data_IF_338895838165
#
_entry.id   IF_338895838165
#
_cell.length_a   1.000
_cell.length_b   1.000
_cell.length_c   1.000
_cell.angle_alpha   90.00
_cell.angle_beta   90.00
_cell.angle_gamma   90.00
#
_symmetry.space_group_name_H-M   'P 1'
#
loop_
_entity.id
_entity.type
_entity.pdbx_description
1 polymer ?
#
# COMPACT_ATOMS: atom_id res chain seq x y z
N UNK A 1 -15.65 0.27 18.94
CA UNK A 1 -14.68 -0.41 18.16
C UNK A 1 -13.38 0.81 17.58
N UNK A 2 -12.08 0.57 17.50
CA UNK A 2 -11.30 2.01 17.24
C UNK A 2 -10.97 2.01 15.62
N UNK A 3 -10.88 3.56 15.00
CA UNK A 3 -11.04 3.90 14.37
C UNK A 3 -9.78 3.54 13.35
N UNK A 4 -9.97 2.50 12.25
CA UNK A 4 -9.37 1.80 11.31
C UNK A 4 -8.83 3.07 9.99
N UNK A 5 -7.41 3.06 9.86
CA UNK A 5 -7.04 3.79 8.51
C UNK A 5 -6.31 2.78 7.80
N UNK A 6 -6.39 2.53 6.33
CA UNK A 6 -6.29 1.72 5.54
C UNK A 6 -4.93 2.28 4.66
N UNK A 7 -3.72 1.68 4.92
CA UNK A 7 -2.34 2.28 3.93
C UNK A 7 -2.25 1.37 2.21
N UNK A 8 -2.71 1.89 1.68
CA UNK A 8 -2.85 0.38 0.13
C UNK A 8 -1.91 1.20 -0.58
N UNK A 9 -0.72 1.80 -0.05
CA UNK A 9 0.25 2.30 -0.90
C UNK A 9 1.20 1.72 -2.05
N UNK A 10 1.32 2.41 -3.31
CA UNK A 10 1.72 1.82 -4.57
C UNK A 10 3.57 1.11 -3.80
N UNK A 11 4.01 -0.27 -3.91
CA UNK A 11 5.34 -0.46 -3.72
C UNK A 11 6.42 0.56 -3.98
N UNK A 12 7.28 1.24 -3.10
CA UNK A 12 8.67 1.83 -3.18
C UNK A 12 7.74 3.24 -3.31
N UNK A 13 7.18 3.51 -3.09
CA UNK A 13 5.98 4.85 -2.78
C UNK A 13 6.60 5.60 -1.54
N UNK A 14 7.35 4.63 -0.63
CA UNK A 14 7.26 5.60 0.87
C UNK A 14 6.03 5.56 1.49
N UNK A 15 5.67 4.10 1.63
CA UNK A 15 4.65 4.21 2.32
C UNK A 15 5.47 3.70 3.80
N UNK A 16 6.27 2.62 4.29
CA UNK A 16 6.74 2.79 5.38
C UNK A 16 7.29 4.09 6.03
N UNK A 17 7.47 4.95 4.94
CA UNK A 17 8.14 6.13 6.11
C UNK A 17 6.76 6.88 6.09
N UNK A 18 5.42 6.86 5.63
CA UNK A 18 4.19 7.36 6.42
C UNK A 18 3.79 6.94 7.05
N UNK A 19 3.53 5.57 7.45
CA UNK A 19 3.26 4.46 8.46
C UNK A 19 4.60 5.56 9.97
N UNK A 20 5.79 5.76 9.70
CA UNK A 20 6.71 6.20 10.77
C UNK A 20 6.39 7.72 11.17
N UNK A 21 6.01 8.42 10.14
CA UNK A 21 5.89 9.53 10.31
C UNK A 21 4.56 10.02 11.38
N UNK A 22 3.92 9.05 10.65
CA UNK A 22 2.29 9.22 11.66
C UNK A 22 2.51 8.43 12.89
N UNK A 23 3.02 7.69 12.79
CA UNK A 23 3.18 6.77 14.05
C UNK A 23 3.62 7.77 15.24
N UNK A 24 4.45 8.78 15.05
CA UNK A 24 4.76 10.14 15.81
C UNK A 24 3.77 10.90 16.68
N UNK A 25 2.43 10.78 16.28
CA UNK A 25 1.19 10.85 16.88
C UNK A 25 1.04 9.64 18.11
N UNK A 26 1.06 10.20 19.16
CA UNK A 26 0.70 9.17 20.22
C UNK A 26 -0.17 8.31 20.02
N UNK A 27 -1.61 8.84 19.34
CA UNK A 27 -3.09 8.41 19.30
C UNK A 27 -2.93 7.43 18.67
N UNK A 28 -2.21 6.91 17.10
CA UNK A 28 -2.47 6.56 16.40
C UNK A 28 -1.30 5.24 16.67
N UNK A 29 -1.49 4.14 16.34
CA UNK A 29 -0.80 2.68 16.02
C UNK A 29 -0.84 2.38 14.68
N UNK A 30 0.89 2.50 13.83
CA UNK A 30 0.95 2.26 12.94
C UNK A 30 1.58 0.78 12.41
N UNK A 31 0.71 0.22 11.43
CA UNK A 31 1.39 -1.42 11.69
C UNK A 31 2.54 -1.52 10.68
N UNK A 32 3.63 -2.22 10.54
CA UNK A 32 4.73 -3.13 9.32
C UNK A 32 3.04 -3.42 8.79
N UNK A 33 3.84 -4.16 7.44
CA UNK A 33 3.16 -4.77 6.71
C UNK A 33 2.33 -5.70 7.13
N UNK A 34 0.55 -6.04 7.00
CA UNK A 34 0.11 -6.19 8.18
C UNK A 34 -0.67 -7.76 7.03
N UNK A 35 -1.27 -8.49 7.83
CA UNK A 35 -1.99 -9.67 7.66
C UNK A 35 -3.68 -9.29 7.22
N UNK A 36 -4.23 -8.48 7.98
CA UNK A 36 -5.46 -8.32 8.44
C UNK A 36 -6.07 -8.56 6.88
N UNK A 37 -5.71 -7.69 5.84
CA UNK A 37 -6.59 -7.95 4.23
C UNK A 37 -6.53 -9.01 4.02
N UNK A 38 -5.58 -9.96 4.53
CA UNK A 38 -5.02 -11.53 3.23
C UNK A 38 -5.98 -12.54 4.24
N UNK A 39 -6.39 -12.10 5.72
CA UNK A 39 -7.53 -12.67 6.85
C UNK A 39 -8.70 -12.70 5.96
N UNK A 40 -9.05 -11.20 5.98
CA UNK A 40 -10.60 -10.98 5.06
C UNK A 40 -10.51 -11.93 3.85
N UNK A 41 -9.88 -11.53 3.07
CA UNK A 41 -9.66 -12.00 1.42
C UNK A 41 -9.57 -13.72 2.00
N UNK A 42 -8.83 -14.33 2.83
CA UNK A 42 -9.30 -15.86 3.32
C UNK A 42 -10.58 -15.89 3.20
N UNK A 43 -11.36 -15.51 4.23
CA UNK A 43 -12.42 -15.69 4.93
C UNK A 43 -13.48 -15.67 3.67
N UNK A 44 -13.48 -14.28 2.82
CA UNK A 44 -14.26 -13.96 1.53
C UNK A 44 -14.38 -15.13 1.08
N UNK A 45 -13.12 -15.49 0.40
CA UNK A 45 -12.65 -16.97 -0.58
C UNK A 45 -13.43 -18.05 -0.01
N UNK A 46 -13.52 -18.84 1.37
CA UNK A 46 -13.85 -19.52 2.00
C UNK A 46 -15.26 -19.44 1.80
N UNK A 47 -15.83 -18.54 2.09
CA UNK A 47 -18.03 -18.40 2.11
C UNK A 47 -18.02 -17.71 0.47
N UNK A 48 -17.37 -18.03 -0.34
CA UNK A 48 -18.01 -18.28 -1.57
C UNK A 48 -17.55 -19.14 -2.68
N UNK A 49 -17.10 -19.74 -1.61
CA UNK A 49 -16.66 -21.43 -2.61
C UNK A 49 -16.85 -22.55 -1.72
N UNK A 50 -17.01 -22.36 -0.35
CA UNK A 50 -17.91 -23.70 0.04
C UNK A 50 -19.56 -23.99 -0.03
N UNK A 51 -20.05 -25.47 0.01
CA UNK A 51 -21.31 -25.40 -0.27
C UNK A 51 -21.90 -25.32 1.17
N UNK A 52 -21.79 -25.38 2.25
CA UNK A 52 -21.84 -25.06 3.33
C UNK A 52 -22.74 -23.40 3.57
N UNK A 53 -21.86 -22.93 3.00
CA UNK A 53 -22.18 -21.16 2.58
C UNK A 53 -23.92 -21.38 0.88
N UNK A 54 -22.88 -22.18 0.25
CA UNK A 54 -23.80 -21.97 -1.28
C UNK A 54 -25.42 -22.24 -0.18
N UNK A 55 -25.51 -23.08 -0.33
CA UNK A 55 -26.46 -24.20 0.53
C UNK A 55 -27.50 -23.07 1.14
N UNK A 56 -26.81 -22.09 2.49
CA UNK A 56 -27.42 -21.55 2.92
C UNK A 56 -27.45 -19.58 2.11
N UNK A 57 -27.62 -19.70 1.29
CA UNK A 57 -27.37 -18.08 0.80
C UNK A 57 -28.38 -17.44 0.81
N UNK A 58 -28.71 -16.42 2.01
CA UNK A 58 -29.74 -15.73 2.18
C UNK A 58 -28.87 -14.45 2.63
N UNK A 59 -30.25 -13.49 2.37
CA UNK A 59 -29.64 -12.33 3.35
C UNK A 59 -29.38 -12.36 4.38
N UNK A 60 -29.77 -13.42 5.41
CA UNK A 60 -29.41 -13.33 7.06
C UNK A 60 -27.85 -14.04 7.29
N UNK A 61 -27.37 -15.01 6.48
CA UNK A 61 -26.46 -15.74 6.20
C UNK A 61 -24.95 -13.96 5.87
N UNK A 62 -25.32 -13.34 4.76
CA UNK A 62 -24.56 -12.45 4.66
C UNK A 62 -24.22 -11.51 5.43
N UNK A 63 -25.64 -11.02 6.37
CA UNK A 63 -25.27 -10.19 7.42
C UNK A 63 -24.35 -11.15 8.34
N UNK A 64 -24.70 -12.31 8.84
CA UNK A 64 -23.36 -12.85 9.24
C UNK A 64 -22.43 -12.83 9.28
N UNK A 65 -22.03 -13.59 7.94
CA UNK A 65 -20.54 -12.99 7.47
C UNK A 65 -19.94 -11.85 7.73
N UNK A 66 -20.39 -10.68 7.11
CA UNK A 66 -20.36 -9.36 6.92
C UNK A 66 -20.17 -9.09 8.95
N UNK A 67 -21.04 -9.37 9.67
CA UNK A 67 -20.83 -9.43 11.44
C UNK A 67 -19.35 -10.37 11.92
N UNK A 68 -19.07 -11.86 11.10
CA UNK A 68 -17.56 -12.08 11.58
C UNK A 68 -17.05 -11.59 10.99
N UNK A 69 -16.76 -10.83 9.49
CA UNK A 69 -15.95 -9.98 9.50
C UNK A 69 -14.99 -8.79 10.18
N UNK A 70 -15.92 -8.13 10.60
CA UNK A 70 -16.19 -7.20 11.16
C UNK A 70 -15.56 -7.51 12.87
N UNK A 71 -15.93 -8.59 13.52
CA UNK A 71 -15.72 -8.68 14.55
C UNK A 71 -14.11 -9.49 14.71
N UNK A 72 -13.95 -9.93 13.66
CA UNK A 72 -12.46 -10.35 13.38
C UNK A 72 -11.62 -9.20 13.14
N UNK A 73 -11.60 -8.13 12.52
CA UNK A 73 -11.01 -7.08 12.48
C UNK A 73 -10.99 -6.37 13.88
N UNK A 74 -11.73 -6.14 14.44
CA UNK A 74 -11.91 -5.88 15.82
C UNK A 74 -11.24 -6.46 17.02
N UNK A 75 -11.45 -7.64 16.74
CA UNK A 75 -10.55 -8.55 17.37
C UNK A 75 -9.00 -8.51 17.57
N UNK A 76 -8.62 -8.35 16.08
CA UNK A 76 -7.40 -7.98 15.83
C UNK A 76 -6.81 -6.81 16.13
N UNK A 77 -7.31 -5.58 15.63
CA UNK A 77 -6.74 -4.31 16.20
C UNK A 77 -6.76 -4.28 17.46
N UNK A 78 -8.12 -4.68 18.49
CA UNK A 78 -7.75 -4.24 20.14
C UNK A 78 -7.02 -4.71 20.40
N UNK A 79 -6.49 -6.20 19.84
CA UNK A 79 -5.58 -7.26 20.80
C UNK A 79 -3.85 -6.37 19.92
N UNK A 80 -3.80 -6.09 18.84
CA UNK A 80 -2.72 -5.00 18.73
C UNK A 80 -2.14 -3.88 19.49
N UNK A 81 -2.79 -2.70 19.62
CA UNK A 81 -2.80 -1.91 20.65
C UNK A 81 -3.58 -0.96 21.40
N UNK A 82 -3.48 -0.23 22.62
CA UNK A 82 -4.68 0.27 23.23
C UNK A 82 -4.88 1.67 22.68
N UNK A 83 -3.91 2.08 21.55
CA UNK A 83 -4.09 3.78 21.21
C UNK A 83 -5.43 3.76 20.19
N UNK A 84 -5.79 4.64 19.71
CA UNK A 84 -7.26 5.50 19.58
C UNK A 84 -7.45 4.85 17.90
N UNK A 85 -6.27 5.05 17.52
CA UNK A 85 -6.10 5.07 15.81
C UNK A 85 -5.41 4.37 15.42
N UNK A 86 -5.72 3.02 14.60
CA UNK A 86 -4.71 1.57 13.63
C UNK A 86 -4.68 2.91 12.41
N UNK A 87 -3.41 2.40 12.00
CA UNK A 87 -3.08 2.88 10.68
C UNK A 87 -3.09 1.64 10.17
N UNK A 88 -3.11 0.50 9.29
CA UNK A 88 -3.18 -0.89 9.10
C UNK A 88 -2.48 -0.85 7.51
N UNK A 89 -1.64 -1.05 7.49
CA UNK A 89 -0.68 -1.26 6.03
C UNK A 89 -0.63 -2.26 5.06
N UNK A 90 -1.84 -2.67 3.81
CA UNK A 90 -1.21 -3.44 2.78
C UNK A 90 -1.97 -3.11 2.23
N UNK A 91 -0.61 -3.46 1.19
CA UNK A 91 -1.55 -3.03 -0.75
C UNK A 91 -2.92 -3.62 -1.00
N UNK A 92 -3.20 -4.60 -0.84
CA UNK A 92 -4.50 -5.00 -0.90
C UNK A 92 -5.30 -4.42 -0.62
N UNK A 93 -5.82 -3.62 0.69
CA UNK A 93 -6.70 -3.02 0.95
C UNK A 93 -7.24 -1.86 -0.30
N UNK A 94 -6.73 -1.65 -1.60
CA UNK A 94 -7.10 -0.85 -2.33
C UNK A 94 -8.26 -1.61 -2.79
N UNK A 95 -7.94 -2.47 -3.10
CA UNK A 95 -9.15 -3.91 -3.86
C UNK A 95 -10.24 -4.07 -2.75
N UNK A 96 -10.01 -3.48 -1.61
CA UNK A 96 -11.05 -3.71 -0.62
C UNK A 96 -11.86 -3.08 -0.32
N UNK A 97 -11.91 -1.75 -0.91
CA UNK A 97 -12.93 -0.63 -0.87
C UNK A 97 -14.34 -1.21 -0.64
N UNK A 98 -14.74 -1.76 -1.47
CA UNK A 98 -16.02 -1.73 -1.37
C UNK A 98 -16.28 -2.77 -0.47
N UNK A 99 -16.07 -3.96 0.08
CA UNK A 99 -15.80 -4.61 1.21
C UNK A 99 -15.78 -4.07 2.23
N UNK A 100 -14.75 -3.38 2.67
CA UNK A 100 -14.92 -2.64 4.16
C UNK A 100 -16.24 -1.44 3.96
N UNK A 101 -17.10 -0.84 3.15
CA UNK A 101 -17.65 0.02 2.50
C UNK A 101 -19.33 -1.36 3.24
N UNK A 102 -19.31 -1.96 2.29
CA UNK A 102 -20.24 -3.13 2.70
C UNK A 102 -20.21 -3.71 4.34
N UNK A 103 -18.97 -4.10 4.93
CA UNK A 103 -19.17 -4.45 6.14
C UNK A 103 -19.22 -2.88 7.67
N UNK A 104 -19.19 -1.36 6.69
CA UNK A 104 -19.38 -0.62 7.78
C UNK A 104 -21.12 -0.17 7.19
N UNK A 105 -21.51 -0.57 6.63
CA UNK A 105 -22.65 -0.12 6.22
C UNK A 105 -23.17 1.09 5.87
N UNK A 106 -22.40 0.84 3.91
CA UNK A 106 -22.13 2.27 3.81
C UNK A 106 -20.84 3.35 3.69
N UNK A 107 -20.45 3.34 5.07
CA UNK A 107 -19.54 4.45 5.18
C UNK A 107 -18.81 4.14 4.91
N UNK A 108 -17.47 5.38 4.17
CA UNK A 108 -16.80 5.01 3.39
C UNK A 108 -15.08 4.82 3.77
N UNK A 109 -14.49 3.78 3.24
CA UNK A 109 -13.06 3.60 4.32
C UNK A 109 -12.08 4.95 4.03
N UNK A 110 -11.48 5.14 5.02
CA UNK A 110 -10.72 6.18 5.01
C UNK A 110 -8.89 5.35 4.38
N UNK A 111 -9.01 5.05 3.08
CA UNK A 111 -7.84 4.66 2.00
C UNK A 111 -6.79 5.54 1.74
N UNK A 112 -5.59 5.64 2.34
CA UNK A 112 -4.43 6.48 1.94
C UNK A 112 -3.99 5.54 0.82
N UNK A 113 -3.25 6.28 -0.26
CA UNK A 113 -2.50 5.28 -1.06
C UNK A 113 -1.40 6.71 -1.45
N UNK A 114 0.25 5.65 -1.47
CA UNK A 114 1.21 6.89 -1.83
C UNK A 114 1.43 6.66 -2.95
N UNK A 115 1.57 7.36 -4.19
CA UNK A 115 1.85 7.04 -5.47
C UNK A 115 3.66 7.46 -5.58
N UNK A 116 4.25 7.13 -6.49
CA UNK A 116 5.36 8.12 -7.51
C UNK A 116 5.77 7.89 -8.24
N UNK A 117 6.49 8.54 -9.44
CA UNK A 117 6.95 8.27 -10.72
C UNK A 117 7.22 6.90 -10.54
N UNK A 118 6.74 6.12 -11.61
CA UNK A 118 6.97 4.96 -11.86
C UNK A 118 8.32 4.14 -12.34
N UNK A 119 8.83 5.04 -13.01
CA UNK A 119 10.80 5.07 -13.02
C UNK A 119 11.26 4.86 -11.51
N UNK A 120 10.62 5.37 -11.08
CA UNK A 120 11.60 6.41 -9.76
C UNK A 120 11.32 5.26 -8.96
N UNK A 121 10.01 4.33 -8.81
CA UNK A 121 9.26 3.15 -8.33
C UNK A 121 10.13 1.68 -8.71
N UNK A 122 10.14 1.60 -9.67
CA UNK A 122 10.96 1.10 -10.26
C UNK A 122 12.55 0.73 -9.92
N UNK A 123 13.08 1.92 -10.10
CA UNK A 123 14.24 1.98 -10.40
C UNK A 123 15.04 1.40 -8.56
N UNK A 124 13.92 1.99 -8.00
CA UNK A 124 14.22 1.62 -6.66
C UNK A 124 14.02 -0.33 -6.09
N UNK A 125 13.21 -0.58 -7.01
CA UNK A 125 13.02 -2.33 -6.59
C UNK A 125 14.24 -2.52 -7.71
N UNK A 126 14.82 -2.31 -8.85
CA UNK A 126 16.10 -2.58 -9.12
C UNK A 126 17.18 -2.35 -8.65
N UNK A 127 17.58 -1.31 -8.30
CA UNK A 127 18.52 -0.67 -6.85
C UNK A 127 19.00 -2.09 -5.86
N UNK A 128 17.49 -2.28 -5.68
CA UNK A 128 17.47 -3.85 -4.54
C UNK A 128 17.58 -5.03 -4.84
N UNK A 129 16.85 -5.59 -6.17
CA UNK A 129 17.59 -6.50 -6.64
C UNK A 129 19.64 -6.64 -7.53
N UNK A 130 19.91 -5.42 -7.63
CA UNK A 130 21.30 -5.33 -7.90
C UNK A 130 21.92 -5.44 -6.31
N UNK A 131 21.80 -4.92 -5.41
CA UNK A 131 22.34 -4.76 -3.98
C UNK A 131 22.31 -6.51 -3.09
N UNK A 132 21.51 -7.26 -3.76
CA UNK A 132 21.09 -8.17 -2.76
C UNK A 132 19.93 -8.99 -3.89
N UNK A 133 20.26 -10.07 -4.83
CA UNK A 133 19.24 -10.48 -5.70
C UNK A 133 18.71 -11.95 -4.83
N UNK A 134 19.58 -12.34 -3.56
CA UNK A 134 19.16 -13.42 -2.83
C UNK A 134 18.06 -12.73 -1.74
N UNK A 135 17.70 -11.80 -1.42
CA UNK A 135 17.28 -11.28 -0.37
C UNK A 135 15.87 -10.83 -1.25
N UNK A 136 16.07 -10.36 -2.75
CA UNK A 136 14.77 -10.10 -3.07
C UNK A 136 13.89 -11.22 -3.87
N UNK A 137 14.37 -12.60 -3.94
CA UNK A 137 14.21 -13.55 -4.23
C UNK A 137 14.83 -15.04 -3.22
N UNK A 138 14.24 -15.10 -1.96
CA UNK A 138 14.18 -15.98 -1.28
C UNK A 138 14.34 -17.57 -1.37
N UNK A 139 13.29 -17.42 -2.17
CA UNK A 139 13.39 -18.93 -2.88
C UNK A 139 13.26 -18.90 -4.49
N UNK A 140 14.64 -19.54 -4.69
CA UNK A 140 14.80 -19.67 -6.26
C UNK A 140 13.42 -20.71 -6.64
N UNK A 141 12.80 -20.43 -7.05
CA UNK A 141 12.37 -20.94 -8.23
C UNK A 141 12.65 -20.97 -9.51
N UNK A 142 11.98 -21.98 -10.19
CA UNK A 142 12.65 -21.62 -11.90
C UNK A 142 12.47 -20.62 -12.29
N UNK A 143 11.16 -19.93 -12.11
CA UNK A 143 10.46 -18.44 -12.44
C UNK A 143 11.30 -17.54 -12.31
N UNK A 144 12.46 -17.78 -11.08
CA UNK A 144 13.53 -16.25 -10.47
C UNK A 144 14.69 -16.59 -11.41
N UNK A 145 15.05 -17.96 -12.06
CA UNK A 145 16.66 -17.99 -12.63
C UNK A 145 15.95 -17.04 -14.14
N UNK A 146 14.80 -17.08 -14.16
CA UNK A 146 14.42 -16.24 -16.01
C UNK A 146 14.64 -14.73 -16.01
N UNK A 147 15.09 -14.09 -14.68
CA UNK A 147 14.90 -12.72 -14.08
C UNK A 147 16.68 -11.99 -14.78
N UNK A 148 17.43 -12.90 -15.53
CA UNK A 148 18.44 -12.30 -15.57
C UNK A 148 18.64 -11.08 -15.94
N UNK A 149 17.81 -10.22 -16.75
CA UNK A 149 17.90 -9.27 -17.38
C UNK A 149 16.94 -8.22 -16.97
N UNK A 150 17.05 -6.80 -17.28
CA UNK A 150 16.22 -5.38 -16.72
C UNK A 150 14.80 -5.91 -17.26
N UNK A 151 15.36 -5.85 -18.40
CA UNK A 151 13.48 -6.24 -19.56
C UNK A 151 12.91 -7.84 -19.01
N UNK A 152 13.41 -8.29 -18.51
CA UNK A 152 12.62 -9.85 -18.04
C UNK A 152 12.05 -9.20 -16.49
N UNK A 153 12.77 -8.59 -15.75
CA UNK A 153 12.57 -8.41 -14.35
C UNK A 153 11.13 -7.22 -14.69
N UNK A 154 11.18 -6.12 -15.95
CA UNK A 154 10.64 -5.00 -15.91
C UNK A 154 8.95 -5.97 -15.90
N UNK A 155 8.95 -6.85 -16.98
CA UNK A 155 7.68 -7.27 -17.24
C UNK A 155 7.60 -8.31 -16.01
N UNK A 156 8.30 -8.75 -15.30
CA UNK A 156 7.76 -10.09 -14.15
C UNK A 156 7.22 -8.66 -12.93
N UNK A 157 7.53 -7.27 -12.98
CA UNK A 157 7.37 -6.78 -12.40
C UNK A 157 5.84 -6.36 -12.46
N UNK A 158 5.67 -5.98 -13.52
CA UNK A 158 4.31 -5.06 -14.40
C UNK A 158 2.78 -6.23 -13.87
N UNK A 159 3.38 -7.63 -13.82
CA UNK A 159 2.08 -8.23 -13.40
C UNK A 159 1.92 -9.23 -12.17
N UNK A 160 3.28 -8.54 -11.50
CA UNK A 160 3.60 -9.71 -10.26
C UNK A 160 2.51 -8.94 -8.66
N UNK A 161 2.93 -9.23 -8.04
CA UNK A 161 2.39 -8.91 -6.62
C UNK A 161 3.75 -8.12 -5.79
N UNK A 162 3.75 -7.36 -5.25
CA UNK A 162 2.68 -6.31 -4.97
C UNK A 162 2.22 -5.02 -5.90
N UNK A 163 3.48 -4.96 -7.34
CA UNK A 163 3.57 -4.05 -7.90
C UNK A 163 1.94 -3.83 -8.77
N UNK A 164 2.21 -4.88 -9.61
CA UNK A 164 1.12 -4.63 -10.51
C UNK A 164 -0.27 -4.91 -10.22
N UNK A 165 -0.34 -5.68 -8.85
CA UNK A 165 -2.17 -6.15 -8.34
C UNK A 165 -2.21 -4.45 -7.72
N UNK A 166 -0.83 -3.73 -7.33
CA UNK A 166 -1.47 -2.58 -6.75
C UNK A 166 -2.12 -1.42 -8.21
N UNK A 167 -1.03 -1.32 -9.03
CA UNK A 167 -1.53 -0.56 -10.20
C UNK A 167 -2.71 -0.84 -11.09
N UNK A 168 -3.18 -2.05 -10.53
CA UNK A 168 -4.60 -2.45 -11.31
C UNK A 168 -5.40 -2.36 -10.47
N UNK A 169 -5.26 -2.00 -9.24
CA UNK A 169 -6.43 -1.53 -7.92
C UNK A 169 -6.44 -0.09 -8.37
N UNK A 170 -5.49 0.70 -8.63
CA UNK A 170 -5.69 2.30 -8.60
C UNK A 170 -6.43 2.31 -9.80
N UNK A 171 -6.02 1.63 -11.26
CA UNK A 171 -6.69 1.63 -12.47
C UNK A 171 -8.67 1.26 -12.15
N UNK A 172 -8.77 0.62 -11.56
CA UNK A 172 -9.77 0.23 -11.15
C UNK A 172 -10.09 0.93 -10.18
N UNK A 173 -10.02 1.84 -9.43
CA UNK A 173 -10.63 3.14 -8.36
C UNK A 173 -10.51 4.62 -9.04
N UNK A 174 -9.89 4.42 -10.43
CA UNK A 174 -10.50 5.49 -11.56
C UNK A 174 -11.33 5.13 -12.20
N UNK A 175 -11.58 4.04 -12.96
CA UNK A 175 -12.65 3.24 -13.50
C UNK A 175 -14.21 3.45 -12.83
N UNK A 176 -13.83 2.72 -11.58
CA UNK A 176 -14.94 3.15 -11.01
C UNK A 176 -15.96 4.42 -10.39
N UNK A 177 -14.52 5.77 -10.42
CA UNK A 177 -14.68 6.86 -10.35
C UNK A 177 -14.87 7.19 -8.44
N UNK A 178 -14.24 6.66 -8.29
CA UNK A 178 -14.09 6.63 -6.44
C UNK A 178 -12.85 7.35 -6.16
N UNK A 179 -12.33 7.93 -6.95
CA UNK A 179 -11.01 8.72 -6.07
C UNK A 179 -10.79 9.60 -5.41
N UNK A 180 -12.27 10.48 -5.57
CA UNK A 180 -12.47 11.37 -4.29
C UNK A 180 -12.63 11.03 -3.27
N UNK A 181 -12.92 9.46 -2.88
CA UNK A 181 -12.99 8.71 -1.74
C UNK A 181 -11.19 8.34 -1.20
N UNK A 182 -10.88 8.11 -1.80
CA UNK A 182 -9.39 7.71 -1.57
C UNK A 182 -7.91 9.31 -1.19
N UNK A 183 -7.37 8.95 -0.30
CA UNK A 183 -6.17 10.19 0.06
C UNK A 183 -5.42 9.49 -0.85
N UNK A 184 -4.36 10.23 -1.86
CA UNK A 184 -3.48 9.65 -2.92
C UNK A 184 -2.56 11.09 -2.44
N UNK A 185 -1.73 10.23 -2.03
CA UNK A 185 0.27 11.41 -1.38
C UNK A 185 0.89 10.97 -2.43
N UNK A 186 1.46 12.00 -3.74
CA UNK A 186 2.28 12.10 -4.37
C UNK A 186 3.92 11.90 -2.83
N UNK A 187 4.53 10.89 -3.27
CA UNK A 187 5.50 10.72 -2.89
C UNK A 187 6.70 12.35 -2.86
N UNK A 188 6.69 12.50 -3.61
CA UNK A 188 7.62 13.89 -4.26
C UNK A 188 7.22 15.18 -3.31
N UNK A 189 5.95 15.16 -3.51
CA UNK A 189 5.40 16.44 -2.94
C UNK A 189 5.10 15.81 -1.16
N UNK A 190 5.11 15.14 -0.85
CA UNK A 190 5.19 14.18 0.69
C UNK A 190 6.69 14.90 1.32
N UNK A 191 7.94 14.56 0.48
CA UNK A 191 9.26 15.05 0.66
C UNK A 191 9.87 16.37 0.59
N UNK A 192 9.13 16.93 -0.60
CA UNK A 192 8.94 18.94 -0.57
C UNK A 192 8.38 19.50 0.58
N UNK A 193 7.17 19.15 0.88
CA UNK A 193 5.99 19.63 1.58
C UNK A 193 5.41 19.05 2.65
N UNK A 194 6.01 18.33 3.36
CA UNK A 194 5.92 17.36 4.20
C UNK A 194 4.29 17.84 4.78
N UNK A 195 4.83 19.19 5.32
CA UNK A 195 3.34 19.67 6.60
C UNK A 195 2.34 19.87 6.01
N UNK A 196 2.21 20.56 4.70
CA UNK A 196 0.96 21.14 4.01
C UNK A 196 0.00 19.43 4.30
N UNK A 197 0.83 18.54 3.29
CA UNK A 197 0.85 17.15 2.81
C UNK A 197 0.00 16.60 4.09
N UNK A 198 0.63 16.63 5.26
CA UNK A 198 0.06 16.06 6.56
C UNK A 198 -1.39 16.77 7.13
N UNK A 199 -0.86 17.77 6.98
CA UNK A 199 -2.79 18.75 7.20
C UNK A 199 -3.55 18.35 6.60
N UNK A 200 -3.27 18.22 5.39
CA UNK A 200 -4.58 17.78 3.87
C UNK A 200 -4.86 15.78 4.77
N UNK A 201 -4.02 15.46 4.73
CA UNK A 201 -4.27 13.70 5.33
C UNK A 201 -5.22 13.79 6.89
N UNK A 202 -4.57 14.70 7.68
CA UNK A 202 -5.48 14.89 8.65
C UNK A 202 -6.75 15.48 8.77
N UNK A 203 -7.01 16.43 8.01
CA UNK A 203 -8.40 17.03 7.31
C UNK A 203 -9.17 15.69 7.07
N UNK A 204 -8.85 14.92 6.33
CA UNK A 204 -9.19 13.48 5.09
C UNK A 204 -9.82 12.39 6.58
N UNK A 205 -8.95 12.21 7.38
CA UNK A 205 -8.96 11.38 8.41
C UNK A 205 -9.83 11.90 9.33
N UNK A 206 -10.65 13.10 9.58
CA UNK A 206 -11.12 13.67 10.33
C UNK A 206 -10.50 13.55 11.97
N UNK A 207 -9.48 13.60 11.74
CA UNK A 207 -8.83 13.25 13.34
C UNK A 207 -8.23 15.09 13.14
N UNK A 208 -7.76 15.23 15.09
CA UNK A 208 -7.13 16.36 15.45
C UNK A 208 -5.58 16.17 14.57
N UNK A 209 -5.24 17.44 14.18
CA UNK A 209 -4.07 17.57 13.68
C UNK A 209 -2.58 17.33 14.74
N UNK A 210 -1.52 16.72 14.70
CA UNK A 210 -0.12 15.98 15.05
C UNK A 210 0.99 17.18 14.82
N UNK A 211 1.30 17.83 14.95
CA UNK A 211 3.02 18.54 14.58
C UNK A 211 4.09 17.24 14.38
N UNK A 212 4.14 16.65 13.39
CA UNK A 212 5.27 15.94 13.13
C UNK A 212 6.68 16.53 13.50
N UNK A 213 7.84 15.78 13.86
CA UNK A 213 9.27 16.14 13.42
C UNK A 213 9.79 15.37 11.87
N UNK A 214 9.67 16.34 11.31
CA UNK A 214 10.16 15.66 9.90
C UNK A 214 11.42 15.41 9.51
N UNK A 215 13.09 15.74 10.78
CA UNK A 215 14.16 15.88 10.29
C UNK A 215 14.61 14.63 11.59
N UNK A 216 13.75 14.57 12.15
CA UNK A 216 13.80 12.65 13.10
C UNK A 216 12.88 11.94 13.42
N UNK A 217 12.67 10.97 11.73
CA UNK A 217 11.99 10.17 12.07
C UNK A 217 11.85 9.00 12.14
N UNK A 218 12.05 8.43 13.16
CA UNK A 218 12.58 7.04 13.85
C UNK A 218 11.53 5.55 12.75
N UNK A 219 12.03 4.65 13.17
CA UNK A 219 11.41 3.58 12.64
C UNK A 219 11.11 2.50 13.77
N UNK A 220 9.43 2.86 13.90
CA UNK A 220 9.41 2.07 14.80
C UNK A 220 7.75 1.05 14.88
N UNK A 221 7.69 1.04 12.97
CA UNK A 221 7.43 -0.04 12.26
C UNK A 221 8.42 -1.12 11.85
N UNK A 222 9.32 -2.08 12.80
CA UNK A 222 9.71 -3.36 12.39
C UNK A 222 9.29 -4.56 12.12
N UNK A 223 9.81 -5.10 11.40
CA UNK A 223 9.30 -6.54 10.62
C UNK A 223 10.49 -7.13 10.25
N UNK A 224 10.48 -8.79 9.80
CA UNK A 224 11.45 -9.03 9.21
C UNK A 224 11.33 -9.23 8.01
N UNK A 225 12.22 -8.40 7.04
CA UNK A 225 12.35 -8.20 6.08
C UNK A 225 13.24 -9.54 5.16
N UNK A 226 13.04 -10.45 5.82
CA UNK A 226 13.74 -11.86 5.36
C UNK A 226 12.72 -12.53 4.59
N UNK A 227 11.25 -12.18 5.07
CA UNK A 227 10.37 -12.83 4.52
C UNK A 227 9.38 -11.91 2.88
N UNK A 228 10.14 -10.78 2.99
CA UNK A 228 9.32 -9.88 1.87
C UNK A 228 10.75 -10.44 0.81
N UNK A 229 10.01 -9.32 -0.85
CA UNK A 229 10.81 -9.11 -1.59
C UNK A 229 11.54 -7.92 -1.52
N UNK A 230 11.44 -6.90 -0.70
CA UNK A 230 12.26 -5.73 -0.60
C UNK A 230 12.09 -5.69 1.03
N UNK A 231 13.24 -4.65 1.38
CA UNK A 231 13.51 -4.17 2.78
C UNK A 231 12.95 -2.52 2.72
N UNK A 232 12.39 -2.62 3.92
CA UNK A 232 11.37 -1.69 4.35
C UNK A 232 12.43 -0.59 5.26
N UNK A 233 13.77 -0.63 5.37
CA UNK A 233 14.09 0.90 6.00
C UNK A 233 14.13 2.20 5.59
N UNK A 234 13.55 2.91 6.01
CA UNK A 234 13.58 4.26 6.16
C UNK A 234 14.60 5.06 6.05
N UNK A 235 14.60 6.33 5.59
CA UNK A 235 15.21 7.43 5.69
C UNK A 235 14.80 8.74 7.31
N UNK A 236 15.99 9.03 7.97
CA UNK A 236 15.34 9.57 8.94
C UNK A 236 14.58 10.93 8.84
N UNK A 237 14.51 11.71 7.55
CA UNK A 237 14.62 12.98 7.14
C UNK A 237 13.80 12.98 5.86
N UNK A 238 12.52 13.63 6.05
CA UNK A 238 12.28 13.89 4.64
C UNK A 238 12.99 15.25 4.10
N UNK A 239 12.77 15.04 3.07
CA UNK A 239 13.71 16.08 2.10
C UNK A 239 13.49 15.14 0.81
N UNK A 240 13.23 16.30 -0.02
CA UNK A 240 13.22 16.27 -1.68
C UNK A 240 14.32 15.39 -2.16
N UNK A 241 14.14 14.43 -2.98
CA UNK A 241 14.91 13.09 -3.59
C UNK A 241 14.98 13.66 -5.02
N UNK A 242 16.39 13.59 -5.22
CA UNK A 242 16.67 13.56 -6.82
C UNK A 242 16.40 12.59 -7.68
N UNK A 243 15.81 12.93 -9.24
CA UNK A 243 15.54 11.47 -9.53
C UNK A 243 16.64 10.48 -9.95
N UNK A 244 16.95 9.12 -9.91
CA UNK A 244 17.55 8.23 -10.48
C UNK A 244 17.15 7.43 -11.35
N UNK A 245 16.07 7.85 -12.02
CA UNK A 245 15.52 6.23 -12.57
C UNK A 245 16.30 5.93 -13.78
N UNK A 246 16.50 6.95 -14.63
CA UNK A 246 17.63 7.31 -15.81
C UNK A 246 19.07 6.86 -15.36
N UNK A 247 19.51 6.87 -14.54
CA UNK A 247 20.86 6.63 -14.17
C UNK A 247 20.97 5.21 -13.82
N UNK A 248 19.64 4.44 -13.13
CA UNK A 248 19.51 2.92 -13.10
C UNK A 248 18.75 2.22 -13.69
N UNK A 249 18.37 2.63 -14.45
CA UNK A 249 17.34 1.60 -15.48
C UNK A 249 17.63 2.13 -17.18
N UNK A 250 18.50 3.47 -17.07
CA UNK A 250 18.51 3.91 -19.04
C UNK A 250 17.49 4.37 -19.42
N UNK A 251 17.48 4.67 -20.89
CA UNK A 251 16.38 5.41 -21.51
C UNK A 251 15.26 4.63 -22.14
N UNK A 252 15.68 3.61 -22.71
CA UNK A 252 15.36 2.13 -22.57
C UNK A 252 13.66 2.09 -21.83
N UNK A 253 14.63 1.44 -20.67
CA UNK A 253 13.39 1.06 -19.89
C UNK A 253 12.91 2.10 -19.24
N UNK A 254 13.52 3.52 -19.06
CA UNK A 254 12.02 4.25 -18.69
C UNK A 254 11.32 4.50 -19.96
N UNK A 255 11.37 4.27 -20.69
CA UNK A 255 10.44 4.91 -22.27
C UNK A 255 9.80 3.41 -21.89
N UNK A 256 9.94 2.32 -21.73
CA UNK A 256 8.76 1.03 -21.54
C UNK A 256 8.29 1.63 -20.47
N UNK A 257 8.98 1.52 -19.11
CA UNK A 257 8.09 2.15 -17.99
C UNK A 257 6.90 3.37 -18.76
N UNK A 258 7.19 4.06 -18.87
CA UNK A 258 6.20 5.49 -19.13
C UNK A 258 5.32 4.93 -20.25
N UNK A 259 6.08 4.35 -21.52
CA UNK A 259 4.42 3.73 -22.32
C UNK A 259 3.80 2.72 -22.33
N UNK A 260 4.13 1.64 -21.24
CA UNK A 260 3.40 0.99 -20.63
C UNK A 260 2.00 1.31 -19.26
N UNK A 261 2.66 2.49 -18.92
CA UNK A 261 1.76 2.93 -17.82
C UNK A 261 1.32 4.91 -17.59
N UNK A 262 1.49 5.05 -19.48
CA UNK A 262 0.77 6.57 -19.78
C UNK A 262 -0.05 7.05 -19.22
N UNK A 263 -1.45 6.59 -18.72
CA UNK A 263 -2.51 6.93 -18.24
C UNK A 263 -2.30 6.98 -16.61
N UNK A 264 -1.07 6.38 -15.86
CA UNK A 264 -0.85 6.53 -14.88
C UNK A 264 -0.27 8.10 -14.62
N UNK A 265 1.08 8.52 -15.19
CA UNK A 265 1.82 9.70 -15.71
C UNK A 265 0.82 10.97 -15.67
N UNK A 266 -0.39 10.42 -16.94
CA UNK A 266 -1.31 11.61 -16.84
C UNK A 266 -2.54 11.78 -15.64
N UNK A 267 -2.53 11.00 -14.88
CA UNK A 267 -3.48 10.88 -13.78
C UNK A 267 -2.65 11.83 -12.43
N UNK A 268 -1.56 11.41 -13.05
CA UNK A 268 -0.85 11.89 -11.47
C UNK A 268 0.58 13.22 -11.72
N UNK A 269 0.07 13.74 -13.10
CA UNK A 269 0.68 14.62 -13.41
C UNK A 269 2.34 14.28 -13.30
N UNK A 270 2.54 13.28 -13.82
CA UNK A 270 3.88 12.88 -13.73
C UNK A 270 4.34 13.62 -14.87
N UNK A 271 5.94 14.23 -14.96
CA UNK A 271 6.46 14.54 -16.16
C UNK A 271 6.78 13.55 -17.14
N UNK A 272 6.71 13.55 -18.27
CA UNK A 272 7.55 12.85 -19.53
C UNK A 272 9.11 12.70 -19.02
#
# INVERSE_FOLDING_TARGET
MKKIFYNASLPRSGSTLLQNVLAQNPDIYATPTSGLSTLLQSAKETYSKRAEFAALDTALMKKAFLGFLRGGMEGFTNNLSDKKYILDKSFNWGGDYYLLKYMFNGESPKIIMMVRDLRESVASMESQYRFSPQHVYPKIDLETTQLTTLEKRLKYWAVSNPFGLTLDFIKEIFTAKIENEIFFIKFEEFCAFPEPVMKGLYNYLEIPYFAHDFDNIEQVTDQNDGFYIFNHKIRKQLKPVEPKALDILGPEACNWVYTNYEWFFKKFNYAL
#
